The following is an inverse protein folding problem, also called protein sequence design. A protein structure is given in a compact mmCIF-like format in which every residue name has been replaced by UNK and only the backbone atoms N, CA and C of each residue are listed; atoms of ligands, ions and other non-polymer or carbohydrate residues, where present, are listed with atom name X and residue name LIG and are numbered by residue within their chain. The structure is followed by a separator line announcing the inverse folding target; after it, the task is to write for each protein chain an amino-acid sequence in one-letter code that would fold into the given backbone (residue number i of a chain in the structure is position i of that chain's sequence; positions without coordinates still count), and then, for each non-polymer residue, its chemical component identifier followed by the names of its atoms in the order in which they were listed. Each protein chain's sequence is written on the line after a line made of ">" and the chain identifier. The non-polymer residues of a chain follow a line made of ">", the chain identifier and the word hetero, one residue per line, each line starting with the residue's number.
data_IF_808025959863
#
_entry.id   IF_808025959863
#
_cell.length_a   1.000
_cell.length_b   1.000
_cell.length_c   1.000
_cell.angle_alpha   90.00
_cell.angle_beta   90.00
_cell.angle_gamma   90.00
#
_symmetry.space_group_name_H-M   'P 1'
#
loop_
_entity.id
_entity.type
_entity.pdbx_description
1 polymer ?
#
# COMPACT_ATOMS: atom_id res chain seq x y z
N UNK A 1 -2.22 12.05 -15.54
CA UNK A 1 -3.02 12.74 -14.58
C UNK A 1 -4.76 12.09 -14.61
N UNK A 2 -5.51 11.02 -15.12
CA UNK A 2 -6.35 10.38 -14.81
C UNK A 2 -5.64 8.65 -14.00
N UNK A 3 -5.03 8.46 -14.00
CA UNK A 3 -4.45 7.52 -13.52
C UNK A 3 -3.87 8.05 -12.23
N UNK A 4 -3.24 9.28 -11.69
CA UNK A 4 -2.57 9.36 -10.84
C UNK A 4 -4.22 10.07 -10.14
N UNK A 5 -4.97 10.53 -10.47
CA UNK A 5 -5.99 11.00 -9.79
C UNK A 5 -6.58 9.82 -8.78
N UNK A 6 -7.07 8.48 -10.04
CA UNK A 6 -7.23 7.16 -9.05
C UNK A 6 -6.73 6.68 -8.27
N UNK A 7 -5.31 6.85 -8.08
CA UNK A 7 -4.16 6.59 -7.67
C UNK A 7 -4.48 7.16 -5.72
N UNK A 8 -4.39 8.41 -5.85
CA UNK A 8 -4.67 9.10 -5.29
C UNK A 8 -5.50 9.31 -4.44
N UNK A 9 -7.34 8.94 -4.67
CA UNK A 9 -8.25 8.50 -4.55
C UNK A 9 -8.39 7.30 -3.89
N UNK A 10 -7.81 6.05 -4.63
CA UNK A 10 -7.61 4.70 -3.73
C UNK A 10 -6.88 5.01 -2.18
N UNK A 11 -5.44 5.47 -2.55
CA UNK A 11 -5.28 6.16 -1.35
C UNK A 11 -6.21 6.46 0.03
N UNK A 12 -6.33 7.49 -0.98
CA UNK A 12 -7.14 8.57 0.60
C UNK A 12 -8.29 7.16 1.19
N UNK A 13 -9.53 6.66 -0.03
CA UNK A 13 -10.16 5.69 0.69
C UNK A 13 -9.64 4.65 1.34
N UNK A 14 -8.11 3.79 0.91
CA UNK A 14 -7.50 2.84 2.05
C UNK A 14 -7.49 3.66 3.09
N UNK A 15 -7.09 4.95 3.71
CA UNK A 15 -6.63 5.88 4.81
C UNK A 15 -8.46 6.34 5.65
N UNK A 16 -9.12 5.87 4.96
CA UNK A 16 -10.26 6.68 5.22
C UNK A 16 -10.82 5.07 6.30
N UNK A 17 -10.83 3.91 5.16
CA UNK A 17 -11.13 2.80 5.81
C UNK A 17 -10.81 2.43 7.05
N UNK A 18 -9.04 2.73 6.85
CA UNK A 18 -8.00 2.18 8.35
C UNK A 18 -8.89 2.96 9.77
N UNK A 19 -8.98 4.20 9.75
CA UNK A 19 -9.66 4.89 10.71
C UNK A 19 -11.12 4.76 10.72
N UNK A 20 -12.11 4.59 9.88
CA UNK A 20 -13.50 4.60 10.16
C UNK A 20 -13.82 3.12 10.67
N UNK A 21 -13.52 1.75 9.73
CA UNK A 21 -13.43 0.92 10.13
C UNK A 21 -12.75 -0.02 10.84
N UNK A 22 -11.38 -0.03 11.14
CA UNK A 22 -10.74 -0.62 11.70
C UNK A 22 -10.38 -0.13 13.17
N UNK A 23 -10.35 1.32 13.50
CA UNK A 23 -10.74 1.66 14.40
C UNK A 23 -11.65 2.08 15.37
N UNK A 24 -12.58 3.13 13.96
CA UNK A 24 -14.23 3.21 14.85
C UNK A 24 -14.89 1.89 14.86
N UNK A 25 -15.01 1.07 13.97
CA UNK A 25 -15.81 -0.31 14.33
C UNK A 25 -14.65 -1.26 14.91
N UNK A 26 -13.55 -1.20 15.16
CA UNK A 26 -12.54 -2.29 15.75
C UNK A 26 -12.44 -3.61 14.93
N UNK A 27 -12.67 -3.42 13.77
CA UNK A 27 -12.14 -4.19 12.60
C UNK A 27 -10.71 -5.32 12.65
N UNK A 28 -9.93 -4.48 13.04
CA UNK A 28 -8.70 -4.82 13.59
C UNK A 28 -8.80 -5.93 14.24
N UNK A 29 -9.80 -5.43 15.52
CA UNK A 29 -9.81 -6.74 16.06
C UNK A 29 -10.67 -8.20 16.20
N UNK A 30 -11.59 -7.95 15.06
CA UNK A 30 -12.74 -8.81 14.16
C UNK A 30 -12.12 -9.53 13.29
N UNK A 31 -11.14 -8.88 12.43
CA UNK A 31 -11.27 -9.73 11.09
C UNK A 31 -9.82 -9.50 10.69
N UNK A 32 -8.84 -10.71 10.79
CA UNK A 32 -7.73 -10.73 10.52
C UNK A 32 -7.21 -10.50 9.25
N UNK A 33 -8.17 -10.72 8.51
CA UNK A 33 -7.78 -10.49 7.01
C UNK A 33 -8.25 -8.66 6.68
N UNK A 34 -8.49 -8.16 7.36
CA UNK A 34 -8.61 -6.59 7.13
C UNK A 34 -7.52 -5.81 7.50
N UNK A 35 -6.23 -6.10 7.77
CA UNK A 35 -4.94 -5.30 7.98
C UNK A 35 -4.49 -5.48 6.76
N UNK A 36 -4.18 -7.01 6.30
CA UNK A 36 -3.20 -7.40 5.14
C UNK A 36 -4.06 -7.25 3.86
N UNK A 37 -5.71 -7.03 3.74
CA UNK A 37 -6.00 -6.27 2.94
C UNK A 37 -5.60 -4.90 1.96
N UNK A 38 -5.59 -4.53 3.45
CA UNK A 38 -5.18 -2.24 3.32
C UNK A 38 -3.97 -2.65 2.13
N UNK A 39 -2.98 -3.73 3.08
CA UNK A 39 -1.61 -3.65 2.55
C UNK A 39 -1.77 -3.79 0.91
N UNK A 40 -2.35 -5.49 0.75
CA UNK A 40 -2.43 -5.48 -0.80
C UNK A 40 -2.83 -4.07 -1.20
N UNK A 41 -3.91 -3.24 -1.09
CA UNK A 41 -4.89 -2.43 -1.88
C UNK A 41 -3.26 -1.01 -1.34
N UNK A 42 -2.82 -1.00 -0.60
CA UNK A 42 -2.01 0.10 -0.78
C UNK A 42 -0.50 -0.23 -1.47
N UNK A 43 0.08 -1.14 -1.57
CA UNK A 43 1.05 -1.71 -2.64
C UNK A 43 0.48 -1.56 -3.89
N UNK A 44 -1.01 -1.76 -4.53
CA UNK A 44 -1.36 -1.28 -5.73
C UNK A 44 -1.57 0.08 -6.23
N UNK A 45 -2.00 0.41 -5.30
CA UNK A 45 -1.97 2.18 -5.41
C UNK A 45 -0.68 3.06 -5.57
N UNK A 46 -0.08 3.04 -4.22
CA UNK A 46 1.34 3.19 -4.48
C UNK A 46 2.14 2.59 -5.93
N UNK A 47 1.90 1.58 -6.46
CA UNK A 47 2.33 0.91 -7.70
C UNK A 47 1.56 1.67 -8.39
N UNK A 48 0.76 2.11 -8.79
CA UNK A 48 -0.31 2.81 -9.54
C UNK A 48 -0.04 4.09 -9.89
N UNK A 49 0.56 4.95 -8.39
CA UNK A 49 0.87 6.11 -8.19
C UNK A 49 2.41 6.56 -8.75
N UNK A 50 3.46 5.84 -8.72
CA UNK A 50 4.88 5.52 -8.70
C UNK A 50 4.39 5.78 -10.28
N UNK A 51 3.76 4.49 -11.23
CA UNK A 51 4.34 4.63 -12.53
C UNK A 51 3.08 5.58 -13.18
N UNK A 52 2.50 6.33 -12.38
CA UNK A 52 1.93 7.22 -13.18
C UNK A 52 2.87 8.85 -12.96
N UNK A 53 3.23 8.90 -11.64
CA UNK A 53 4.50 9.91 -11.99
C UNK A 53 5.72 10.12 -12.48
N UNK A 54 6.07 8.23 -12.62
CA UNK A 54 7.60 8.53 -13.70
C UNK A 54 7.29 7.60 -15.13
N UNK A 55 6.09 7.68 -15.44
CA UNK A 55 6.10 6.82 -16.89
C UNK A 55 6.67 7.42 -17.72
N UNK A 56 6.98 8.78 -18.07
CA UNK A 56 8.00 9.34 -18.80
C UNK A 56 9.50 8.49 -18.73
N UNK A 57 10.17 8.50 -17.59
CA UNK A 57 11.22 7.95 -16.96
C UNK A 57 11.31 6.69 -16.91
N UNK A 58 10.12 6.09 -16.92
CA UNK A 58 10.13 4.31 -17.19
C UNK A 58 9.96 4.37 -18.57
N UNK A 59 9.40 5.33 -19.85
CA UNK A 59 9.56 4.39 -21.20
C UNK A 59 10.54 5.12 -21.62
N UNK A 60 11.80 5.35 -20.67
CA UNK A 60 13.53 5.39 -21.48
C UNK A 60 14.00 4.37 -20.90
N UNK A 61 13.60 3.35 -20.36
CA UNK A 61 14.19 1.93 -19.71
C UNK A 61 13.84 0.88 -20.17
N UNK A 62 14.71 -0.11 -20.24
CA UNK A 62 14.17 -1.45 -20.47
C UNK A 62 13.25 -1.97 -19.62
N UNK A 63 12.24 -2.95 -20.50
CA UNK A 63 11.46 -3.33 -19.63
C UNK A 63 11.57 -4.07 -18.16
N UNK A 64 12.44 -4.42 -18.23
CA UNK A 64 13.05 -5.81 -16.95
C UNK A 64 13.69 -4.88 -15.46
N UNK A 65 13.72 -3.57 -16.31
CA UNK A 65 14.72 -2.19 -15.48
C UNK A 65 13.21 -1.68 -14.83
N UNK A 66 12.10 -1.46 -15.45
CA UNK A 66 11.04 -0.63 -14.98
C UNK A 66 10.25 -1.97 -14.08
N UNK A 67 9.95 -3.23 -14.33
CA UNK A 67 9.42 -4.05 -13.69
C UNK A 67 10.41 -4.12 -12.24
N UNK A 68 11.61 -3.89 -12.45
CA UNK A 68 12.01 -4.00 -10.71
C UNK A 68 11.97 -3.12 -10.05
N UNK A 69 12.14 -1.67 -10.63
CA UNK A 69 12.36 -0.57 -10.01
C UNK A 69 11.03 -0.49 -10.14
N UNK A 70 9.96 -0.21 -10.54
CA UNK A 70 8.48 -0.04 -9.75
C UNK A 70 8.14 -1.05 -8.53
N UNK A 71 8.45 -2.33 -8.69
CA UNK A 71 8.16 -2.85 -7.45
C UNK A 71 9.10 -2.74 -6.06
N UNK A 72 10.93 -2.64 -6.17
CA UNK A 72 11.55 -2.30 -5.21
C UNK A 72 11.17 -0.59 -4.70
N UNK A 73 10.84 -0.14 -5.48
CA UNK A 73 9.92 1.22 -4.73
C UNK A 73 8.92 0.97 -4.32
N UNK A 74 8.18 0.16 -4.44
CA UNK A 74 6.67 -0.14 -4.17
C UNK A 74 6.53 -0.92 -2.82
N UNK A 75 7.71 -1.81 -2.77
CA UNK A 75 7.87 -2.32 -1.30
C UNK A 75 8.95 -1.32 -0.58
N UNK A 76 9.57 -0.61 -1.06
CA UNK A 76 10.77 0.34 -0.28
C UNK A 76 9.53 1.28 0.58
N UNK A 77 8.10 1.48 0.21
CA UNK A 77 7.22 1.87 0.47
C UNK A 77 6.23 1.28 1.74
N UNK A 78 6.20 0.27 1.58
CA UNK A 78 5.56 -0.99 2.59
C UNK A 78 6.39 -0.79 3.77
N UNK A 79 7.96 -1.23 3.38
CA UNK A 79 9.21 -0.96 4.77
C UNK A 79 8.48 0.46 5.55
N UNK A 80 7.94 1.68 4.72
CA UNK A 80 7.89 2.90 5.41
C UNK A 80 6.22 2.99 6.06
N UNK A 81 5.49 1.89 5.86
CA UNK A 81 3.70 1.60 6.98
C UNK A 81 4.81 1.18 7.89
N UNK A 82 4.92 -0.01 7.67
CA UNK A 82 5.57 -0.93 8.98
C UNK A 82 6.38 -0.30 9.73
N UNK A 83 7.31 1.30 9.46
CA UNK A 83 7.83 1.60 10.37
C UNK A 83 7.03 2.97 11.03
N UNK A 84 6.00 3.28 9.89
CA UNK A 84 4.92 4.12 10.94
C UNK A 84 4.25 3.51 11.57
N UNK A 85 3.70 2.36 11.73
CA UNK A 85 2.91 1.31 12.65
C UNK A 85 3.84 1.58 13.85
N UNK A 86 4.99 1.04 13.86
CA UNK A 86 5.59 0.92 14.81
C UNK A 86 6.02 2.26 15.08
N UNK A 87 6.26 2.87 14.87
CA UNK A 87 6.58 4.50 15.62
C UNK A 87 5.10 5.23 16.49
N UNK A 88 3.89 4.77 15.31
CA UNK A 88 2.40 4.83 16.09
C UNK A 88 2.51 4.23 17.60
N UNK A 89 2.52 2.89 17.64
CA UNK A 89 2.41 2.12 18.43
C UNK A 89 3.26 2.20 19.62
N UNK A 90 4.67 2.82 19.60
CA UNK A 90 5.37 3.30 20.75
C UNK A 90 5.20 4.58 20.74
N UNK A 91 4.34 6.03 20.17
CA UNK A 91 4.20 7.07 20.23
C UNK A 91 2.89 7.55 20.55
N UNK A 92 1.63 6.93 19.69
CA UNK A 92 0.53 7.30 19.79
C UNK A 92 -0.43 6.58 20.36
N UNK A 93 -0.52 5.07 20.80
CA UNK A 93 -0.79 4.01 21.22
C UNK A 93 -1.54 4.34 22.44
N UNK A 94 -1.03 5.40 23.45
CA UNK A 94 -1.69 5.33 24.82
C UNK A 94 -2.23 6.73 24.44
N UNK A 95 -1.76 8.04 23.89
CA UNK A 95 -2.63 9.21 23.66
C UNK A 95 -3.89 8.55 23.00
N UNK A 96 -4.03 8.30 22.38
CA UNK A 96 -5.22 7.81 21.07
C UNK A 96 -6.44 6.98 22.04
N UNK A 97 -5.71 5.75 22.92
CA UNK A 97 -6.86 5.05 23.80
C UNK A 97 -7.20 5.80 24.90
N UNK A 98 -6.60 6.97 25.55
CA UNK A 98 -7.28 8.29 26.44
C UNK A 98 -8.06 8.61 25.67
N UNK A 99 -7.89 8.92 24.54
CA UNK A 99 -8.49 9.92 23.59
C UNK A 99 -9.79 9.54 23.59
N UNK A 100 -9.59 8.37 22.74
CA UNK A 100 -11.22 7.93 22.43
C UNK A 100 -11.64 6.93 22.60
N UNK A 101 -11.08 6.64 24.07
CA UNK A 101 -11.32 5.59 24.72
C UNK A 101 -11.50 3.81 24.32
N UNK A 102 -11.07 3.84 23.07
CA UNK A 102 -10.84 2.51 22.31
C UNK A 102 -9.75 1.98 22.54
N UNK A 103 -9.07 0.25 21.97
CA UNK A 103 -7.94 -0.10 22.19
C UNK A 103 -7.60 0.34 20.79
N UNK A 104 -6.33 0.77 21.18
CA UNK A 104 -5.74 0.99 19.62
C UNK A 104 -4.57 0.43 19.20
N UNK A 105 -4.21 -0.45 18.41
CA UNK A 105 -3.50 -1.44 17.90
C UNK A 105 -2.92 -1.03 16.54
N UNK A 106 -1.78 -0.38 16.94
CA UNK A 106 -1.39 0.46 15.37
C UNK A 106 -0.12 -0.80 14.94
N UNK A 107 0.46 -2.18 15.45
CA UNK A 107 0.99 -2.86 14.86
C UNK A 107 0.80 -4.02 15.29
N UNK A 108 0.84 -5.32 14.50
CA UNK A 108 0.74 -6.72 15.22
C UNK A 108 1.90 -7.24 15.24
N UNK A 109 2.08 -8.48 14.86
CA UNK A 109 3.53 -9.33 15.67
C UNK A 109 4.40 -9.59 14.24
N UNK A 110 5.49 -9.92 14.80
CA UNK A 110 6.77 -10.41 13.67
C UNK A 110 5.82 -10.75 12.61
N UNK A 111 5.19 -11.86 12.58
CA UNK A 111 4.03 -12.55 11.19
C UNK A 111 3.49 -11.94 10.67
N UNK A 112 2.81 -10.90 11.40
CA UNK A 112 1.74 -10.06 10.88
C UNK A 112 2.59 -9.41 9.55
N UNK A 113 3.54 -8.21 10.63
CA UNK A 113 4.39 -7.36 9.59
C UNK A 113 5.60 -8.31 7.93
N UNK A 114 5.44 -9.61 8.53
CA UNK A 114 6.37 -9.98 7.27
C UNK A 114 4.66 -10.45 6.01
N UNK A 115 3.51 -10.64 6.95
CA UNK A 115 2.42 -10.96 5.89
C UNK A 115 2.04 -9.49 5.00
N UNK A 116 1.92 -8.16 5.65
CA UNK A 116 1.68 -6.94 5.15
C UNK A 116 3.14 -6.77 4.37
N UNK A 117 4.43 -6.66 4.78
CA UNK A 117 5.12 -6.50 3.68
C UNK A 117 5.02 -7.50 2.22
N UNK A 118 4.37 -8.99 2.54
CA UNK A 118 4.51 -9.27 1.45
C UNK A 118 3.26 -9.09 0.75
N UNK A 119 2.31 -8.45 1.02
CA UNK A 119 0.97 -7.90 0.44
C UNK A 119 1.36 -6.85 -0.50
N UNK A 120 2.07 -5.97 -0.08
CA UNK A 120 2.70 -4.66 -0.36
C UNK A 120 3.19 -5.36 -1.76
N UNK A 121 4.12 -5.81 -1.50
CA UNK A 121 4.52 -6.69 -2.74
C UNK A 121 4.14 -7.61 -4.08
N UNK A 122 3.04 -7.99 -3.12
CA UNK A 122 1.91 -8.42 -4.36
C UNK A 122 0.97 -7.31 -4.81
N UNK A 123 0.54 -6.19 -4.37
CA UNK A 123 -0.31 -5.48 -4.74
C UNK A 123 0.78 -4.57 -5.77
N UNK A 124 2.06 -4.68 -5.41
CA UNK A 124 3.10 -3.84 -6.22
C UNK A 124 3.23 -5.24 -8.05
N UNK A 125 3.36 -6.17 -7.53
CA UNK A 125 3.38 -7.05 -8.43
C UNK A 125 2.28 -6.92 -9.41
N UNK A 126 0.98 -7.04 -9.06
CA UNK A 126 -0.20 -6.98 -9.85
C UNK A 126 -0.45 -5.55 -11.32
N UNK A 127 0.21 -4.65 -10.44
CA UNK A 127 0.28 -3.44 -11.47
C UNK A 127 1.76 -3.66 -12.42
N UNK A 128 3.15 -3.66 -11.67
CA UNK A 128 3.78 -4.01 -12.78
C UNK A 128 4.21 -5.23 -13.80
N UNK A 129 2.91 -6.16 -13.23
CA UNK A 129 2.85 -7.48 -14.14
C UNK A 129 2.00 -6.38 -15.54
N UNK A 130 0.86 -6.03 -15.18
CA UNK A 130 -0.42 -5.42 -16.10
C UNK A 130 0.60 -4.02 -17.13
N UNK A 131 1.46 -4.00 -16.13
CA UNK A 131 1.95 -2.69 -17.35
C UNK A 131 3.43 -2.99 -18.29
N UNK A 132 3.89 -4.54 -18.31
CA UNK A 132 4.40 -5.26 -18.97
C UNK A 132 3.99 -5.81 -19.99
N UNK A 133 2.15 -6.35 -19.38
CA UNK A 133 1.26 -6.57 -21.05
C UNK A 133 0.76 -5.87 -21.52
N UNK A 134 0.24 -4.77 -21.28
CA UNK A 134 0.08 -3.74 -21.61
C UNK A 134 1.37 -3.14 -23.01
N UNK A 135 2.40 -3.27 -22.42
CA UNK A 135 3.80 -2.77 -23.33
C UNK A 135 3.97 -4.04 -24.57
N UNK A 136 3.44 -5.03 -24.07
CA UNK A 136 3.40 -6.49 -25.30
C UNK A 136 2.86 -6.24 -25.83
N UNK A 137 1.32 -5.46 -25.78
CA UNK A 137 0.10 -5.25 -26.97
C UNK A 137 0.23 -3.81 -27.53
N UNK A 138 1.30 -3.27 -28.57
CA UNK A 138 1.02 -1.85 -28.96
C UNK A 138 0.54 -2.03 -30.02
N UNK A 139 -0.04 -3.21 -30.71
CA UNK A 139 -1.14 -2.83 -31.87
C UNK A 139 -2.85 -2.65 -31.42
N UNK A 140 -2.88 -2.45 -30.37
CA UNK A 140 -4.52 -1.84 -29.88
C UNK A 140 -4.36 -0.32 -29.50
N UNK A 141 -3.79 0.18 -29.89
CA UNK A 141 -3.58 1.59 -29.62
C UNK A 141 -3.86 2.64 -30.54
#
# INVERSE_FOLDING_TARGET
>A
MRLTFVAIIGLALIFSLNVILGWTFGWYLRFDWFDTLLHYLGGLFIALLLLSYYDSEFAKNSQPFQFFALLGMTMGIGVLWEFGEFIASQTLAQPFQNFFQIKAQFIGNLADTIEDLLMDTLGGLTVAGLHLLRRRNPQKR
#
